data_IF_183363804612
#
_entry.id   IF_183363804612
#
_cell.length_a   1.000
_cell.length_b   1.000
_cell.length_c   1.000
_cell.angle_alpha   90.00
_cell.angle_beta   90.00
_cell.angle_gamma   90.00
#
_symmetry.space_group_name_H-M   'P 1'
#
loop_
_entity.id
_entity.type
_entity.pdbx_description
1 polymer ?
#
# COMPACT_ATOMS: atom_id res chain seq x y z
N UNK A 1 -6.96 -11.21 20.27
CA UNK A 1 -5.44 -11.72 20.90
C UNK A 1 -4.82 -11.17 19.20
N UNK A 2 -4.24 -10.12 19.04
CA UNK A 2 -3.57 -9.33 18.11
C UNK A 2 -2.60 -10.09 17.26
N UNK A 3 -2.45 -10.96 16.79
CA UNK A 3 -1.94 -11.89 14.86
C UNK A 3 -0.95 -10.96 14.85
N UNK A 4 0.53 -10.95 15.65
CA UNK A 4 1.37 -10.06 14.92
C UNK A 4 1.81 -11.01 13.70
N UNK A 5 1.69 -10.40 12.61
CA UNK A 5 1.62 -10.61 11.34
C UNK A 5 3.57 -11.32 11.32
N UNK A 6 3.61 -12.47 10.87
CA UNK A 6 4.97 -13.18 11.06
C UNK A 6 5.59 -13.02 9.90
N UNK A 7 6.21 -12.12 9.05
CA UNK A 7 6.73 -11.10 8.38
C UNK A 7 7.46 -12.18 8.04
N UNK A 8 7.30 -13.00 6.33
CA UNK A 8 8.08 -13.72 5.88
C UNK A 8 10.01 -12.86 5.81
N UNK A 9 10.70 -13.91 5.75
CA UNK A 9 11.97 -13.43 6.10
C UNK A 9 12.80 -12.64 4.60
N UNK A 10 12.70 -11.48 4.90
CA UNK A 10 13.47 -10.36 4.35
C UNK A 10 14.77 -11.26 3.58
N UNK A 11 15.22 -11.12 2.61
CA UNK A 11 16.74 -11.77 2.19
C UNK A 11 17.55 -11.23 3.25
N UNK A 12 18.63 -11.98 3.64
CA UNK A 12 19.77 -11.46 4.58
C UNK A 12 20.25 -10.58 4.02
N UNK A 13 20.03 -9.37 4.09
CA UNK A 13 19.90 -8.03 3.57
C UNK A 13 21.07 -7.66 4.98
N UNK A 14 22.13 -7.30 5.04
CA UNK A 14 23.23 -6.74 5.97
C UNK A 14 22.93 -5.68 6.56
N UNK A 15 23.53 -5.21 7.86
CA UNK A 15 23.28 -3.92 8.57
C UNK A 15 23.40 -2.85 7.57
N UNK A 16 22.76 -1.79 8.08
CA UNK A 16 22.72 -0.35 7.21
C UNK A 16 24.03 -0.12 6.79
N UNK A 17 24.30 -0.15 5.53
CA UNK A 17 25.64 -0.01 4.79
C UNK A 17 26.46 1.52 5.59
N UNK A 18 27.83 1.85 5.71
CA UNK A 18 28.33 2.76 6.43
C UNK A 18 27.98 3.69 5.12
N UNK A 19 27.98 3.67 4.04
CA UNK A 19 28.42 4.30 2.91
C UNK A 19 26.95 5.01 2.78
N UNK A 20 25.99 4.06 2.76
CA UNK A 20 24.33 5.27 2.87
C UNK A 20 24.07 5.73 3.67
N UNK A 21 24.58 5.37 5.23
CA UNK A 21 24.68 6.45 6.24
C UNK A 21 25.29 7.79 5.93
N UNK A 22 26.97 7.59 5.60
CA UNK A 22 27.26 8.55 5.04
C UNK A 22 26.55 9.95 3.75
N UNK A 23 26.17 9.03 2.89
CA UNK A 23 25.11 9.64 1.95
C UNK A 23 23.85 10.37 2.24
N UNK A 24 23.31 10.11 3.42
CA UNK A 24 22.08 10.58 4.04
C UNK A 24 22.41 11.23 5.06
N UNK A 25 23.52 11.76 5.23
CA UNK A 25 24.39 12.61 6.76
C UNK A 25 24.15 12.09 8.28
N UNK A 26 24.02 10.27 8.00
CA UNK A 26 23.51 9.92 9.44
C UNK A 26 24.65 9.01 10.44
N UNK A 27 26.06 9.08 9.81
CA UNK A 27 27.08 8.84 9.68
C UNK A 27 27.69 8.01 11.30
N UNK A 28 27.27 8.96 12.11
CA UNK A 28 27.35 8.73 13.56
C UNK A 28 26.60 8.87 14.72
N UNK A 29 25.30 8.56 13.57
CA UNK A 29 23.80 8.13 14.50
C UNK A 29 23.89 6.51 14.82
N UNK A 30 23.37 5.89 16.08
CA UNK A 30 23.57 4.45 15.78
C UNK A 30 22.37 4.13 15.35
N UNK A 31 22.04 3.49 14.22
CA UNK A 31 20.90 2.87 13.68
C UNK A 31 20.16 1.92 14.44
N UNK A 32 18.77 2.34 14.85
CA UNK A 32 18.02 1.69 15.13
C UNK A 32 17.03 0.97 14.28
N UNK A 33 16.79 -0.62 14.47
CA UNK A 33 15.89 -1.24 13.36
C UNK A 33 14.47 -1.13 13.78
N UNK A 34 13.51 -0.56 13.20
CA UNK A 34 12.30 -0.92 13.03
C UNK A 34 11.64 -1.56 11.52
N UNK A 35 10.07 -1.26 11.89
CA UNK A 35 9.47 -1.79 10.92
C UNK A 35 8.69 -0.55 10.35
N UNK A 36 8.52 -0.18 8.72
CA UNK A 36 7.93 0.55 8.28
C UNK A 36 7.38 0.01 7.31
N UNK A 37 5.89 0.16 6.87
CA UNK A 37 5.08 0.00 5.46
C UNK A 37 5.24 -1.59 5.63
N UNK A 38 5.21 -2.56 6.72
CA UNK A 38 5.53 -3.73 6.68
C UNK A 38 6.88 -4.61 6.52
N UNK A 39 7.94 -3.49 6.13
CA UNK A 39 9.29 -3.81 5.93
C UNK A 39 10.44 -3.52 6.79
N UNK A 40 11.05 -4.04 6.89
CA UNK A 40 12.41 -3.86 7.96
C UNK A 40 13.05 -2.29 7.14
N UNK A 41 13.22 -1.23 8.38
CA UNK A 41 13.52 -0.06 8.28
C UNK A 41 15.05 -0.02 9.41
N UNK A 42 15.55 1.13 9.16
CA UNK A 42 16.69 1.68 10.32
C UNK A 42 16.08 2.93 10.40
N UNK A 43 15.73 3.06 11.81
CA UNK A 43 15.85 5.22 12.26
C UNK A 43 17.21 4.76 12.79
N UNK A 44 17.74 6.50 12.31
CA UNK A 44 18.81 7.41 12.76
C UNK A 44 18.30 8.86 12.75
N UNK A 45 17.97 8.71 14.18
CA UNK A 45 17.55 10.30 15.07
C UNK A 45 16.17 10.48 13.97
N UNK A 46 15.95 11.31 13.38
CA UNK A 46 15.15 11.86 13.02
C UNK A 46 14.98 11.34 11.38
N UNK A 47 15.67 10.59 10.69
CA UNK A 47 15.97 10.03 9.40
C UNK A 47 15.65 8.62 9.61
N UNK A 48 14.94 8.25 8.82
CA UNK A 48 14.33 6.47 8.31
C UNK A 48 14.61 6.09 7.27
N UNK A 49 15.56 4.60 7.15
CA UNK A 49 16.52 4.57 5.93
C UNK A 49 15.62 3.36 5.41
N UNK A 50 15.05 3.11 4.37
CA UNK A 50 14.97 1.63 4.07
C UNK A 50 15.73 1.22 2.82
N UNK A 51 15.46 0.14 2.72
CA UNK A 51 15.86 -0.57 1.05
C UNK A 51 14.85 -0.65 0.24
N UNK A 52 15.40 -0.25 -0.84
CA UNK A 52 13.65 -0.02 -1.85
C UNK A 52 14.54 -1.00 -3.68
N UNK A 53 13.06 -1.53 -3.59
CA UNK A 53 13.57 -2.61 -4.80
C UNK A 53 13.38 -2.01 -6.30
N UNK A 54 12.68 -1.21 -6.43
CA UNK A 54 12.20 -0.30 -7.43
C UNK A 54 12.40 1.14 -7.03
N UNK A 55 13.82 1.80 -7.95
CA UNK A 55 14.62 3.07 -8.19
C UNK A 55 14.07 3.69 -8.15
N UNK A 56 13.06 3.59 -9.46
CA UNK A 56 12.65 4.60 -10.75
C UNK A 56 11.39 4.22 -9.81
N UNK A 57 10.41 4.17 -9.42
CA UNK A 57 9.30 4.08 -8.51
C UNK A 57 9.21 4.75 -6.64
N UNK A 58 10.90 4.45 -5.77
CA UNK A 58 11.03 5.34 -5.29
C UNK A 58 11.38 6.57 -5.38
N UNK A 59 12.36 7.34 -6.32
CA UNK A 59 12.63 8.40 -6.61
C UNK A 59 11.58 9.13 -6.91
N UNK A 60 10.73 9.04 -8.28
CA UNK A 60 9.39 9.24 -8.54
C UNK A 60 8.56 9.86 -6.90
N UNK A 61 8.32 8.59 -6.24
CA UNK A 61 7.34 8.59 -5.15
C UNK A 61 7.87 9.50 -3.97
N UNK A 62 8.99 9.74 -4.11
CA UNK A 62 10.63 10.88 -3.39
C UNK A 62 9.58 12.37 -3.95
N UNK A 63 9.56 12.24 -5.04
CA UNK A 63 9.71 13.72 -5.69
C UNK A 63 8.06 13.94 -5.92
N UNK A 64 7.32 13.17 -5.37
CA UNK A 64 5.68 13.31 -5.11
C UNK A 64 5.34 13.78 -3.89
N UNK A 65 5.97 13.21 -2.76
CA UNK A 65 5.83 13.57 -1.72
C UNK A 65 6.61 14.44 -1.23
N UNK A 66 7.43 15.29 -1.44
CA UNK A 66 8.40 16.25 -1.57
C UNK A 66 7.34 17.61 -1.29
N UNK A 67 6.37 17.97 -1.65
CA UNK A 67 5.47 19.07 -1.69
C UNK A 67 4.09 19.13 -1.44
N UNK A 68 3.92 17.56 -1.25
CA UNK A 68 2.33 16.57 -1.24
C UNK A 68 1.78 17.53 -0.09
N UNK A 69 0.39 18.32 0.20
CA UNK A 69 -0.47 18.66 1.21
C UNK A 69 -0.89 17.91 1.01
N UNK A 70 -1.98 17.13 2.55
CA UNK A 70 -2.93 16.66 2.98
C UNK A 70 -3.36 16.84 3.74
N UNK A 71 -4.51 17.84 3.70
CA UNK A 71 -4.82 18.34 4.89
C UNK A 71 -5.52 16.72 6.16
N UNK A 72 -5.08 17.52 7.09
CA UNK A 72 -5.01 16.61 8.52
C UNK A 72 -4.31 15.01 8.41
N UNK A 73 -3.13 14.69 7.56
CA UNK A 73 -2.58 13.86 7.44
C UNK A 73 -1.20 14.41 6.92
N UNK A 74 -0.41 13.69 7.87
CA UNK A 74 1.07 13.68 8.03
C UNK A 74 1.63 13.27 6.63
N UNK A 75 2.66 13.26 6.71
CA UNK A 75 3.61 12.26 5.65
C UNK A 75 4.92 12.18 5.90
N UNK A 76 5.80 11.24 5.77
CA UNK A 76 7.06 10.81 5.87
C UNK A 76 7.53 11.56 4.92
N UNK A 77 7.82 12.85 4.74
CA UNK A 77 8.84 13.48 4.48
C UNK A 77 10.36 12.66 3.26
N UNK A 78 10.14 12.74 2.26
CA UNK A 78 11.49 12.24 1.31
C UNK A 78 13.09 12.83 2.05
N UNK A 79 13.90 12.17 2.23
CA UNK A 79 15.21 12.95 2.78
C UNK A 79 16.61 13.10 1.38
N UNK A 80 17.21 14.10 1.03
CA UNK A 80 17.64 13.76 -0.42
C UNK A 80 19.18 13.28 0.47
N UNK A 81 19.94 12.76 -0.40
CA UNK A 81 21.47 12.90 -0.11
C UNK A 81 21.51 13.58 -0.07
N UNK A 82 23.16 13.73 -0.09
CA UNK A 82 24.16 14.55 0.07
C UNK A 82 24.46 15.44 -1.48
N UNK A 83 24.43 14.59 -2.35
CA UNK A 83 24.78 14.58 -3.45
C UNK A 83 23.46 14.67 -4.35
N UNK A 84 22.04 15.12 -3.49
CA UNK A 84 21.17 15.52 -4.57
C UNK A 84 20.26 13.87 -5.01
N UNK A 85 20.15 13.35 -5.01
CA UNK A 85 19.28 11.67 -5.09
C UNK A 85 18.48 11.33 -3.79
N UNK A 86 17.55 11.00 -4.88
CA UNK A 86 16.81 10.11 -4.18
C UNK A 86 16.92 8.76 -3.09
N UNK A 87 17.32 8.22 -4.34
CA UNK A 87 18.19 6.66 -3.73
C UNK A 87 19.70 6.43 -3.89
N UNK A 88 20.20 5.78 -3.04
CA UNK A 88 21.85 5.85 -3.13
C UNK A 88 21.80 4.30 -2.54
N UNK A 89 22.39 3.47 -3.78
CA UNK A 89 23.10 1.77 -3.15
C UNK A 89 21.66 1.15 -3.10
N UNK A 90 20.64 1.52 -3.48
CA UNK A 90 19.51 0.65 -3.31
C UNK A 90 18.77 1.04 -1.82
N UNK A 91 18.76 1.90 -1.44
CA UNK A 91 18.17 2.89 -0.07
C UNK A 91 17.80 3.74 -0.28
N UNK A 92 16.45 4.30 0.41
CA UNK A 92 16.19 5.86 0.07
C UNK A 92 15.82 6.40 1.89
N UNK A 93 15.55 7.37 1.90
CA UNK A 93 15.47 8.01 3.18
C UNK A 93 13.94 9.21 3.32
N UNK A 94 13.59 8.80 4.43
CA UNK A 94 12.53 10.01 4.39
C UNK A 94 12.89 10.34 6.31
N UNK A 95 12.04 11.11 6.18
CA UNK A 95 11.83 12.15 8.18
C UNK A 95 11.38 10.79 8.58
N UNK A 96 11.57 10.50 10.10
CA UNK A 96 10.78 9.32 10.58
C UNK A 96 9.60 10.40 11.42
N UNK A 97 8.90 8.89 10.91
CA UNK A 97 7.38 9.74 11.88
C UNK A 97 7.02 8.95 12.88
N UNK A 98 7.22 9.89 14.30
CA UNK A 98 6.07 9.13 15.33
C UNK A 98 4.94 8.60 14.90
N UNK A 99 4.69 7.19 15.36
CA UNK A 99 3.56 6.95 15.47
C UNK A 99 3.10 5.03 15.27
N UNK A 100 2.24 4.60 15.92
CA UNK A 100 1.63 3.18 15.57
C UNK A 100 0.44 2.68 14.87
N UNK A 101 0.44 1.19 14.27
CA UNK A 101 -1.10 1.39 13.99
C UNK A 101 -2.32 1.31 14.90
N UNK A 102 -3.29 1.94 14.36
CA UNK A 102 -3.92 1.74 15.80
C UNK A 102 -5.22 1.10 14.59
N UNK A 103 -6.28 0.26 15.28
CA UNK A 103 -7.80 0.16 14.83
C UNK A 103 -8.92 1.19 14.47
N UNK A 104 -8.50 1.93 13.70
CA UNK A 104 -8.82 3.53 13.13
C UNK A 104 -9.63 3.43 11.49
N UNK A 105 -10.28 1.90 11.58
CA UNK A 105 -10.46 1.41 10.07
C UNK A 105 -11.11 2.62 9.28
N UNK A 106 -11.90 3.45 9.95
CA UNK A 106 -12.57 4.56 9.22
C UNK A 106 -11.77 5.82 8.95
N UNK A 107 -11.00 6.25 9.85
CA UNK A 107 -9.93 7.08 9.88
C UNK A 107 -8.99 6.64 8.76
N UNK A 108 -8.96 5.55 8.27
CA UNK A 108 -8.17 5.02 7.38
C UNK A 108 -8.44 5.04 6.25
N UNK A 109 -9.70 4.96 6.01
CA UNK A 109 -10.69 5.39 4.39
C UNK A 109 -10.77 6.62 4.41
N UNK A 110 -11.07 7.67 5.37
CA UNK A 110 -10.96 9.12 5.14
C UNK A 110 -9.37 9.54 4.61
N UNK A 111 -8.59 9.42 5.41
CA UNK A 111 -7.37 9.25 5.19
C UNK A 111 -7.08 9.24 3.91
N UNK A 112 -7.56 8.12 3.14
CA UNK A 112 -7.34 7.82 1.60
C UNK A 112 -7.99 8.38 0.76
N UNK A 113 -9.19 9.14 1.29
CA UNK A 113 -9.76 9.55 0.06
C UNK A 113 -9.33 11.33 0.11
N UNK A 114 -8.67 11.63 1.42
CA UNK A 114 -7.79 12.84 1.19
C UNK A 114 -6.39 13.00 0.79
N UNK A 115 -5.64 11.96 1.26
CA UNK A 115 -4.64 11.45 0.12
C UNK A 115 -5.00 11.80 -1.38
N UNK A 116 -5.89 10.72 -1.95
CA UNK A 116 -6.60 11.06 -3.09
C UNK A 116 -6.92 11.92 -4.22
N UNK A 117 -7.27 12.91 -2.80
CA UNK A 117 -7.95 14.25 -3.70
C UNK A 117 -6.81 15.26 -3.60
N UNK A 118 -5.74 14.83 -2.68
CA UNK A 118 -4.39 15.79 -3.46
C UNK A 118 -3.66 15.16 -4.54
N UNK A 119 -3.36 14.30 -4.66
CA UNK A 119 -2.95 13.39 -5.70
C UNK A 119 -3.72 13.63 -6.97
N UNK A 120 -4.62 13.93 -6.78
CA UNK A 120 -5.57 14.38 -8.49
C UNK A 120 -4.85 14.97 -9.51
N UNK A 121 -4.14 15.93 -8.78
CA UNK A 121 -3.49 16.92 -10.17
C UNK A 121 -2.03 15.89 -10.44
N UNK A 122 -1.82 15.17 -9.91
CA UNK A 122 -0.65 14.48 -10.13
C UNK A 122 -0.88 13.56 -11.80
N UNK A 123 0.13 14.11 -12.54
CA UNK A 123 0.13 13.37 -14.05
C UNK A 123 0.57 11.89 -13.84
N UNK A 124 -0.38 11.23 -14.76
CA UNK A 124 0.13 10.00 -15.03
C UNK A 124 1.28 9.59 -15.60
N UNK A 125 2.27 8.80 -14.70
CA UNK A 125 3.49 9.22 -14.31
C UNK A 125 3.72 7.75 -15.88
N UNK A 126 4.73 7.99 -16.24
CA UNK A 126 5.28 7.36 -17.69
C UNK A 126 6.18 6.10 -16.71
N UNK A 127 6.55 5.90 -15.86
CA UNK A 127 7.04 4.70 -14.95
C UNK A 127 5.50 3.71 -15.01
N UNK A 128 4.79 3.83 -14.90
CA UNK A 128 3.17 2.96 -14.62
C UNK A 128 3.55 2.10 -15.90
N UNK A 129 3.69 2.66 -17.30
CA UNK A 129 4.07 1.90 -18.48
C UNK A 129 4.53 0.59 -18.26
N UNK A 130 5.83 0.84 -17.91
CA UNK A 130 6.21 -0.61 -18.30
C UNK A 130 6.81 -1.27 -16.67
N UNK A 131 5.77 -0.64 -16.11
CA UNK A 131 6.04 -1.28 -14.51
C UNK A 131 5.23 -3.26 -14.64
N UNK A 132 6.34 -3.97 -14.19
CA UNK A 132 5.52 -5.13 -14.20
C UNK A 132 5.88 -6.13 -13.01
N UNK A 133 5.86 -5.60 -11.49
CA UNK A 133 5.67 -6.01 -10.36
C UNK A 133 4.60 -6.74 -10.09
N UNK A 134 4.57 -7.87 -8.91
CA UNK A 134 3.46 -8.51 -8.20
C UNK A 134 2.17 -7.54 -7.97
N UNK A 135 2.38 -6.27 -7.88
CA UNK A 135 0.96 -5.15 -7.69
C UNK A 135 0.75 -5.34 -8.44
N UNK A 136 1.06 -4.55 -9.86
CA UNK A 136 0.84 -3.92 -11.06
C UNK A 136 0.37 -4.91 -11.57
N UNK A 137 0.87 -6.30 -11.74
CA UNK A 137 0.07 -7.32 -12.45
C UNK A 137 -1.12 -7.60 -12.08
N UNK A 138 -1.31 -7.64 -10.89
CA UNK A 138 -2.65 -7.98 -10.10
C UNK A 138 -3.90 -7.18 -9.88
N UNK A 139 -3.48 -5.80 -10.41
CA UNK A 139 -4.44 -4.98 -10.12
C UNK A 139 -4.73 -4.69 -12.04
N UNK A 140 -3.86 -5.23 -12.84
CA UNK A 140 -4.55 -5.01 -14.14
C UNK A 140 -5.36 -6.23 -14.40
N UNK A 141 -5.18 -7.55 -13.58
CA UNK A 141 -5.72 -8.72 -13.30
C UNK A 141 -7.19 -8.20 -13.09
N UNK A 142 -7.01 -7.50 -11.77
CA UNK A 142 -8.31 -7.08 -11.54
C UNK A 142 -9.54 -6.33 -12.27
N UNK A 143 -8.86 -5.49 -12.81
CA UNK A 143 -9.64 -4.53 -13.74
C UNK A 143 -9.52 -5.67 -15.16
N UNK A 144 -9.41 -6.31 -15.53
CA UNK A 144 -9.47 -7.32 -16.11
C UNK A 144 -8.78 -6.81 -17.60
N UNK A 145 -7.53 -6.24 -17.41
CA UNK A 145 -6.41 -5.45 -18.44
C UNK A 145 -5.59 -6.60 -18.91
N UNK A 146 -5.35 -7.56 -18.03
CA UNK A 146 -4.33 -9.16 -17.73
C UNK A 146 -5.11 -9.93 -17.37
N UNK A 147 -4.97 -11.13 -18.20
CA UNK A 147 -5.59 -12.30 -17.70
C UNK A 147 -4.24 -13.01 -16.99
N UNK A 148 -4.06 -13.49 -15.72
CA UNK A 148 -3.07 -14.41 -14.89
C UNK A 148 -3.59 -15.97 -15.31
N UNK A 149 -2.71 -16.94 -15.04
CA UNK A 149 -3.33 -18.09 -14.74
C UNK A 149 -2.52 -18.58 -13.27
N UNK A 150 -3.76 -18.42 -12.39
CA UNK A 150 -3.77 -18.64 -11.09
C UNK A 150 -4.04 -19.89 -10.69
N UNK A 151 -3.33 -20.81 -9.53
CA UNK A 151 -3.15 -21.48 -8.95
C UNK A 151 -4.57 -21.76 -8.35
N UNK A 152 -5.69 -22.90 -8.47
CA UNK A 152 -7.37 -22.51 -8.14
C UNK A 152 -7.25 -22.89 -5.96
N UNK A 153 -6.05 -23.56 -5.74
CA UNK A 153 -6.54 -23.62 -4.01
C UNK A 153 -5.81 -21.97 -3.71
N UNK A 154 -5.20 -21.21 -3.98
CA UNK A 154 -4.47 -20.07 -3.35
C UNK A 154 -5.29 -18.68 -4.19
N UNK A 155 -6.66 -18.83 -3.97
CA UNK A 155 -7.25 -17.79 -4.56
C UNK A 155 -8.01 -17.92 -6.22
N UNK A 156 -6.87 -18.36 -6.67
CA UNK A 156 -7.61 -18.44 -8.81
C UNK A 156 -8.87 -18.78 -8.69
N UNK A 157 -9.43 -19.96 -8.05
CA UNK A 157 -10.68 -20.35 -8.49
C UNK A 157 -11.54 -19.43 -7.93
N UNK A 158 -11.73 -18.79 -7.07
CA UNK A 158 -12.62 -17.69 -6.39
C UNK A 158 -12.43 -16.18 -7.15
N UNK A 159 -10.98 -16.41 -7.47
CA UNK A 159 -10.74 -14.93 -8.58
C UNK A 159 -11.62 -15.17 -9.82
N UNK A 160 -11.65 -16.31 -10.50
CA UNK A 160 -12.32 -16.46 -11.58
C UNK A 160 -13.91 -16.41 -11.97
N UNK A 161 -14.19 -17.20 -10.31
CA UNK A 161 -16.14 -16.44 -10.27
C UNK A 161 -16.11 -15.56 -9.98
N UNK A 162 -15.25 -14.36 -9.05
CA UNK A 162 -15.93 -12.99 -8.75
C UNK A 162 -15.29 -12.51 -9.93
N UNK A 163 -14.60 -12.77 -11.19
CA UNK A 163 -14.42 -11.90 -12.00
C UNK A 163 -15.84 -11.68 -13.48
N UNK A 164 -16.32 -12.77 -13.43
CA UNK A 164 -17.30 -12.65 -14.19
C UNK A 164 -18.26 -11.91 -13.71
N UNK A 165 -18.37 -11.26 -12.30
CA UNK A 165 -19.53 -9.94 -12.14
C UNK A 165 -18.53 -8.82 -12.54
N UNK A 166 -17.50 -8.76 -12.75
CA UNK A 166 -17.58 -7.33 -13.27
C UNK A 166 -17.73 -6.65 -14.43
N UNK A 167 -18.42 -5.61 -13.93
CA UNK A 167 -19.10 -4.34 -15.27
C UNK A 167 -18.24 -3.02 -15.24
N UNK A 168 -18.01 -2.54 -16.60
CA UNK A 168 -17.26 -1.47 -16.55
C UNK A 168 -17.60 -0.53 -15.63
N UNK A 169 -16.64 0.20 -15.13
CA UNK A 169 -16.57 1.56 -14.43
C UNK A 169 -16.26 2.79 -14.82
N UNK A 170 -17.22 3.59 -15.05
CA UNK A 170 -16.64 5.15 -15.03
C UNK A 170 -16.18 6.44 -14.34
N UNK A 171 -15.58 5.51 -13.22
CA UNK A 171 -14.79 6.84 -13.03
C UNK A 171 -13.44 6.89 -13.20
N UNK A 172 -12.78 8.08 -12.84
CA UNK A 172 -11.95 8.81 -13.15
C UNK A 172 -10.12 8.07 -12.54
N UNK A 173 -9.66 7.49 -13.47
CA UNK A 173 -8.28 6.84 -12.52
C UNK A 173 -7.05 8.17 -12.39
N UNK A 174 -6.31 7.96 -11.65
CA UNK A 174 -5.92 9.24 -11.38
C UNK A 174 -4.69 8.22 -10.28
N UNK A 175 -3.64 9.06 -9.88
CA UNK A 175 -2.37 8.57 -9.23
C UNK A 175 -3.29 8.34 -7.37
N UNK A 176 -3.10 6.75 -7.32
CA UNK A 176 -3.86 6.18 -5.91
C UNK A 176 -2.83 5.74 -5.09
N UNK A 177 -2.74 5.34 -3.64
CA UNK A 177 -2.14 4.22 -3.34
C UNK A 177 -2.70 2.87 -3.12
N UNK A 178 -2.10 1.94 -3.49
CA UNK A 178 -3.37 0.40 -3.71
C UNK A 178 -2.70 -0.01 -2.40
N UNK A 179 -1.26 0.40 -1.41
CA UNK A 179 -0.84 -0.47 -0.34
C UNK A 179 -1.49 0.35 1.12
N UNK A 180 -2.62 0.89 1.00
CA UNK A 180 -2.37 1.99 1.87
C UNK A 180 -2.38 1.42 3.45
N UNK A 181 -3.57 0.71 3.70
CA UNK A 181 -3.44 0.19 5.04
C UNK A 181 -2.52 -0.23 5.66
N UNK A 182 -1.44 -0.75 5.13
CA UNK A 182 -0.20 -1.54 6.16
C UNK A 182 0.57 -0.07 5.82
N UNK A 183 0.60 1.05 5.31
CA UNK A 183 1.52 2.11 5.34
C UNK A 183 0.87 3.33 6.00
N UNK A 184 0.18 3.17 7.01
CA UNK A 184 -0.60 4.30 7.94
C UNK A 184 -0.09 4.19 9.58
N UNK A 185 0.23 5.30 10.05
CA UNK A 185 0.47 5.24 11.56
C UNK A 185 -0.47 6.58 12.09
N UNK A 186 -0.56 6.36 13.21
CA UNK A 186 -1.05 7.41 14.23
C UNK A 186 -0.89 7.99 15.44
N UNK A 187 -0.33 9.08 15.30
CA UNK A 187 0.17 9.82 16.68
C UNK A 187 -0.86 9.38 17.90
N UNK A 188 -0.09 9.57 19.19
CA UNK A 188 -1.29 9.47 20.69
C UNK A 188 -2.66 10.64 20.37
N UNK A 189 -2.59 11.49 19.27
CA UNK A 189 -4.00 12.24 19.04
C UNK A 189 -4.74 11.73 17.88
N UNK A 190 -4.22 10.56 17.56
CA UNK A 190 -4.96 10.20 16.33
C UNK A 190 -4.70 10.47 15.50
N UNK A 191 -3.79 11.11 14.65
CA UNK A 191 -3.30 12.32 13.93
C UNK A 191 -3.05 11.43 12.74
N UNK A 192 -3.71 11.00 11.62
CA UNK A 192 -2.80 9.69 10.85
C UNK A 192 -1.57 10.85 9.80
N UNK A 193 -0.94 9.62 9.81
CA UNK A 193 0.41 9.49 8.53
C UNK A 193 0.92 8.17 7.60
N UNK A 194 1.07 8.95 6.26
CA UNK A 194 1.43 8.14 5.43
C UNK A 194 2.84 8.09 5.43
N UNK A 195 3.50 6.86 5.59
CA UNK A 195 4.27 5.93 5.47
C UNK A 195 5.57 6.36 4.11
N UNK A 196 5.06 5.92 3.34
CA UNK A 196 5.37 6.04 1.70
C UNK A 196 3.95 6.22 0.59
N UNK A 197 4.78 6.62 -0.91
CA UNK A 197 3.83 6.34 -1.92
C UNK A 197 3.94 5.35 -2.46
N UNK A 198 3.12 4.02 -2.92
CA UNK A 198 2.88 3.35 -3.59
C UNK A 198 2.20 3.73 -4.78
N UNK A 199 2.93 3.68 -6.53
CA UNK A 199 1.25 4.17 -7.05
C UNK A 199 0.74 3.14 -7.69
N UNK A 200 -0.51 3.32 -8.12
CA UNK A 200 -1.32 2.93 -9.54
C UNK A 200 -1.96 3.76 -10.30
N UNK A 201 -2.21 3.87 -10.88
CA UNK A 201 -2.92 4.74 -12.07
C UNK A 201 -4.80 4.20 -11.95
N UNK A 202 -5.75 4.39 -11.32
CA UNK A 202 -6.59 3.81 -10.15
C UNK A 202 -8.12 5.00 -10.23
N UNK A 203 -8.98 4.69 -9.89
CA UNK A 203 -10.09 4.92 -9.30
C UNK A 203 -9.88 5.59 -7.60
N UNK A 204 -9.87 6.62 -7.15
CA UNK A 204 -9.81 6.73 -5.58
C UNK A 204 -10.94 6.06 -4.67
N UNK A 205 -11.73 5.69 -5.40
CA UNK A 205 -12.66 4.59 -4.99
C UNK A 205 -12.34 2.87 -4.70
N UNK A 206 -11.16 2.94 -5.67
CA UNK A 206 -10.71 1.90 -5.55
C UNK A 206 -9.85 1.45 -5.16
N UNK A 207 -8.64 2.73 -4.29
CA UNK A 207 -7.99 2.63 -3.75
C UNK A 207 -8.55 2.09 -1.73
N UNK A 208 -9.70 2.98 -1.51
CA UNK A 208 -10.68 2.92 -0.83
C UNK A 208 -11.02 2.02 0.02
N UNK A 209 -11.39 1.26 -1.50
CA UNK A 209 -12.24 -0.37 -1.09
C UNK A 209 -10.48 -1.23 -0.56
N UNK A 210 -9.98 -0.84 -1.52
CA UNK A 210 -8.69 -2.05 -0.72
C UNK A 210 -8.16 -1.86 0.25
N UNK A 211 -8.51 -0.37 1.73
CA UNK A 211 -8.33 -0.23 2.60
C UNK A 211 -9.21 -0.91 3.78
N UNK A 212 -10.94 -0.92 2.67
CA UNK A 212 -11.86 -1.74 3.32
C UNK A 212 -11.33 -3.23 3.38
N UNK A 213 -11.33 -3.56 2.55
CA UNK A 213 -11.11 -5.34 1.78
C UNK A 213 -9.82 -5.93 3.04
N UNK A 214 -8.42 -4.95 3.47
CA UNK A 214 -7.59 -4.86 4.24
C UNK A 214 -8.22 -5.28 5.36
N UNK A 215 -8.45 -3.83 5.71
CA UNK A 215 -9.46 -3.73 7.32
C UNK A 215 -9.64 -4.69 8.02
N UNK A 216 -10.85 -5.52 7.11
CA UNK A 216 -11.78 -6.51 7.41
C UNK A 216 -11.18 -7.75 6.88
N UNK A 217 -10.38 -8.22 6.30
CA UNK A 217 -9.50 -9.19 6.08
C UNK A 217 -8.78 -9.51 7.19
N UNK A 218 -7.63 -8.25 7.44
CA UNK A 218 -6.35 -9.34 8.19
C UNK A 218 -6.63 -7.97 9.32
N UNK A 219 -6.65 -6.45 9.49
CA UNK A 219 -7.27 -5.63 10.22
C UNK A 219 -8.44 -5.48 11.62
N UNK A 220 -9.06 -6.75 11.41
CA UNK A 220 -9.99 -6.98 12.59
C UNK A 220 -11.35 -5.90 12.54
N UNK A 221 -11.16 -5.10 11.70
CA UNK A 221 -12.73 -4.44 11.13
C UNK A 221 -13.82 -5.53 11.28
N UNK A 222 -14.57 -4.75 11.45
CA UNK A 222 -16.45 -5.64 11.70
C UNK A 222 -16.74 -5.41 10.08
N UNK A 223 -17.67 -5.75 9.60
CA UNK A 223 -18.29 -6.45 8.23
C UNK A 223 -18.87 -5.23 8.13
N UNK A 224 -19.53 -4.61 9.09
CA UNK A 224 -20.44 -3.01 8.49
C UNK A 224 -19.37 -1.83 7.66
N UNK A 225 -18.25 -2.25 8.02
CA UNK A 225 -17.32 -1.01 7.73
C UNK A 225 -17.24 -1.35 5.79
N UNK A 226 -17.65 -2.11 5.56
CA UNK A 226 -18.27 -2.57 3.89
C UNK A 226 -19.39 -1.34 3.46
N UNK A 227 -20.69 -1.11 4.02
CA UNK A 227 -21.49 -0.31 4.22
C UNK A 227 -21.43 0.81 4.46
N UNK A 228 -20.62 1.34 5.56
CA UNK A 228 -20.49 2.50 5.87
C UNK A 228 -20.30 3.73 4.89
N UNK A 229 -19.00 3.16 3.70
CA UNK A 229 -18.75 4.09 2.58
C UNK A 229 -19.48 3.43 1.32
N UNK A 230 -20.94 3.40 1.37
CA UNK A 230 -21.57 3.09 0.45
C UNK A 230 -22.30 3.97 -0.61
N UNK A 231 -21.93 4.82 -0.10
CA UNK A 231 -22.09 6.52 -0.94
C UNK A 231 -21.20 6.73 -1.94
N UNK A 232 -20.18 6.24 -1.75
CA UNK A 232 -18.86 6.36 -2.71
C UNK A 232 -19.25 5.74 -4.12
N UNK A 233 -18.89 6.44 -5.07
CA UNK A 233 -19.47 6.16 -6.54
C UNK A 233 -19.57 4.75 -6.93
N UNK A 234 -20.16 3.95 -7.72
CA UNK A 234 -19.80 2.74 -8.37
C UNK A 234 -18.84 2.00 -7.27
N UNK A 235 -19.19 2.17 -5.94
CA UNK A 235 -18.56 1.29 -4.72
C UNK A 235 -18.75 -0.45 -4.87
N UNK A 236 -20.04 -0.99 -5.04
CA UNK A 236 -19.81 -2.64 -5.20
C UNK A 236 -18.63 -2.75 -6.38
N UNK A 237 -18.70 -2.34 -7.25
CA UNK A 237 -17.44 -2.17 -8.32
C UNK A 237 -16.03 -2.15 -8.21
N UNK A 238 -15.82 -1.22 -7.02
CA UNK A 238 -14.58 -0.78 -6.50
C UNK A 238 -14.63 -2.03 -5.46
N UNK A 239 -15.17 -2.59 -4.74
CA UNK A 239 -15.07 -3.71 -3.95
C UNK A 239 -14.71 -4.67 -4.60
N UNK A 240 -15.60 -4.75 -5.42
CA UNK A 240 -15.17 -6.37 -6.35
C UNK A 240 -13.79 -6.55 -6.69
N UNK A 241 -13.16 -5.52 -7.33
CA UNK A 241 -11.87 -5.07 -7.94
C UNK A 241 -10.44 -4.90 -6.58
N UNK A 242 -11.37 -4.70 -5.37
CA UNK A 242 -10.36 -4.64 -4.56
C UNK A 242 -10.03 -6.35 -3.99
N UNK A 243 -11.26 -7.16 -3.52
CA UNK A 243 -10.89 -8.53 -3.68
C UNK A 243 -10.49 -9.27 -4.87
N UNK A 244 -10.73 -8.86 -5.80
CA UNK A 244 -9.72 -9.25 -7.28
C UNK A 244 -8.51 -9.47 -6.96
N UNK A 245 -8.14 -7.95 -6.87
CA UNK A 245 -6.47 -7.46 -6.47
C UNK A 245 -5.81 -8.34 -5.50
N UNK A 246 -6.51 -8.60 -4.01
CA UNK A 246 -5.81 -9.09 -3.36
C UNK A 246 -5.93 -10.62 -3.79
N UNK A 247 -6.90 -11.50 -4.23
CA UNK A 247 -6.93 -12.77 -4.64
C UNK A 247 -5.70 -12.80 -5.50
N UNK A 248 -5.56 -12.09 -6.30
CA UNK A 248 -4.40 -12.34 -7.76
C UNK A 248 -2.91 -12.23 -7.13
N UNK A 249 -3.05 -11.40 -6.04
CA UNK A 249 -1.73 -10.77 -5.54
C UNK A 249 -1.12 -12.00 -4.73
N UNK A 250 -2.14 -12.36 -3.74
CA UNK A 250 -2.26 -13.53 -2.92
C UNK A 250 -1.21 -14.98 -3.91
N UNK A 251 -2.48 -15.36 -4.94
CA UNK A 251 -2.31 -16.59 -5.73
C UNK A 251 -0.53 -16.53 -6.32
N UNK A 252 0.01 -14.90 -6.24
CA UNK A 252 1.62 -15.14 -6.60
C UNK A 252 2.47 -14.54 -5.76
N UNK A 253 2.03 -14.02 -4.63
CA UNK A 253 3.40 -13.83 -3.21
C UNK A 253 3.59 -14.87 -3.04
N UNK A 254 4.63 -15.23 -2.61
CA UNK A 254 5.80 -16.57 -2.33
C UNK A 254 5.47 -16.83 -0.73
N UNK A 255 4.99 -15.86 -0.20
CA UNK A 255 5.09 -15.63 1.27
C UNK A 255 3.11 -16.19 1.60
N UNK A 256 2.36 -15.78 0.62
CA UNK A 256 1.11 -16.29 1.03
C UNK A 256 0.93 -17.99 1.56
N UNK A 257 -0.14 -17.36 3.00
CA UNK A 257 -0.77 -18.40 3.73
C UNK A 257 -2.42 -19.03 3.88
N UNK A 258 -3.06 -19.36 3.86
CA UNK A 258 -3.82 -20.37 4.09
C UNK A 258 -4.77 -19.48 4.94
N UNK A 259 -4.09 -19.05 6.17
CA UNK A 259 -4.56 -17.99 6.99
C UNK A 259 -4.69 -16.68 6.01
N UNK A 260 -3.97 -16.36 5.62
CA UNK A 260 -4.02 -15.11 4.73
C UNK A 260 -4.97 -15.27 3.45
N UNK A 261 -5.26 -16.42 3.07
CA UNK A 261 -6.48 -16.46 2.26
C UNK A 261 -7.95 -16.24 2.86
N UNK A 262 -7.49 -17.04 3.89
CA UNK A 262 -9.06 -17.08 4.64
C UNK A 262 -9.51 -15.81 5.28
N UNK A 263 -8.73 -14.81 5.33
CA UNK A 263 -9.33 -13.33 5.48
C UNK A 263 -9.91 -12.72 4.07
N UNK A 264 -9.38 -13.16 3.25
CA UNK A 264 -9.82 -12.57 1.51
C UNK A 264 -11.33 -13.40 1.68
N UNK A 265 -11.13 -14.61 1.59
CA UNK A 265 -12.55 -15.52 1.31
C UNK A 265 -13.47 -15.14 2.32
N UNK A 266 -13.22 -14.97 3.24
CA UNK A 266 -14.55 -13.73 4.26
C UNK A 266 -15.12 -12.79 3.53
N UNK A 267 -14.43 -11.97 3.26
CA UNK A 267 -14.48 -10.17 2.61
C UNK A 267 -15.26 -10.70 1.18
N UNK A 268 -14.63 -11.97 0.47
CA UNK A 268 -15.32 -12.02 -0.73
C UNK A 268 -16.49 -12.46 -0.81
N UNK A 269 -17.20 -13.48 0.31
CA UNK A 269 -18.58 -13.27 0.56
C UNK A 269 -19.34 -12.52 1.13
N UNK A 270 -18.56 -11.35 1.89
CA UNK A 270 -19.40 -10.09 2.06
C UNK A 270 -19.78 -9.40 0.74
N UNK A 271 -19.16 -9.03 -0.31
CA UNK A 271 -18.64 -8.74 -1.02
C UNK A 271 -19.54 -9.48 -2.47
N UNK A 272 -19.55 -10.37 -2.84
CA UNK A 272 -20.39 -11.39 -3.39
C UNK A 272 -21.77 -11.28 -3.55
N UNK A 273 -22.21 -10.72 -2.19
CA UNK A 273 -23.96 -10.83 -1.90
C UNK A 273 -24.61 -9.32 -2.33
N UNK A 274 -23.27 -8.27 -2.79
CA UNK A 274 -23.43 -7.19 -3.13
C UNK A 274 -23.84 -6.72 -4.95
N UNK A 275 -23.32 -7.67 -5.57
CA UNK A 275 -22.56 -7.52 -7.22
C UNK A 275 -23.72 -8.18 -7.93
#
# INVERSE_FOLDING_TARGET
>A
MTAARTLATAPAASALPEHVRVAFGVRDTAPRPVVWAGQRAWQCDDVLLRPVSDHVVAAWSATVLENLEVDGVRLARPVRSSDGRWVVGGWAASRYVPGAPEPRHDEVVAASLRLHAATSTVLRPRLLDDRDDLLSRSAAAAFGERKLDLHPETGGRLFGELAAHRRTIRLTPQVVHGELFGAMLFDPTGRPAVLDLVPFWRPAEWAAAVVVVDAVAWGGADEDLIERWSELPEWPQSLLRAVLYRLALHAQHPDATAESLAGIERVAGLVSRRI
#
